data_IF_071877201864
#
_entry.id   IF_071877201864
#
_cell.length_a   1.000
_cell.length_b   1.000
_cell.length_c   1.000
_cell.angle_alpha   90.00
_cell.angle_beta   90.00
_cell.angle_gamma   90.00
#
_symmetry.space_group_name_H-M   'P 1'
#
loop_
_entity.id
_entity.type
_entity.pdbx_description
1 polymer ?
#
# COMPACT_ATOMS: atom_id res chain seq x y z
N UNK A 1 -6.43 -5.29 -5.64
CA UNK A 1 -7.37 -4.96 -4.55
C UNK A 1 -8.59 -4.30 -4.97
N UNK A 2 -9.95 -4.70 -4.41
CA UNK A 2 -11.29 -3.75 -5.17
C UNK A 2 -11.97 -3.42 -4.13
N UNK A 3 -11.33 -3.45 -2.78
CA UNK A 3 -12.17 -2.83 -1.41
C UNK A 3 -12.18 -1.82 -1.02
N UNK A 4 -12.90 -0.56 -0.90
CA UNK A 4 -13.21 0.58 -1.04
C UNK A 4 -12.27 1.00 0.70
N UNK A 5 -11.56 2.35 0.35
CA UNK A 5 -10.29 2.86 1.54
C UNK A 5 -8.92 2.19 0.62
N UNK A 6 -8.89 1.60 -0.20
CA UNK A 6 -7.46 0.83 -0.62
C UNK A 6 -6.77 2.07 -1.36
N UNK A 7 -7.82 3.16 -2.11
CA UNK A 7 -7.20 4.01 -2.59
C UNK A 7 -6.45 5.39 -1.51
N UNK A 8 -7.43 5.38 -0.03
CA UNK A 8 -7.00 6.23 0.60
C UNK A 8 -5.73 5.90 1.49
N UNK A 9 -5.54 4.43 1.63
CA UNK A 9 -4.36 4.09 1.75
C UNK A 9 -3.22 4.48 0.69
N UNK A 10 -3.26 4.01 -0.77
CA UNK A 10 -2.51 4.37 -1.47
C UNK A 10 -2.45 6.04 -1.72
N UNK A 11 -3.00 6.81 -1.35
CA UNK A 11 -2.95 8.59 -1.14
C UNK A 11 -1.85 8.64 0.03
N UNK A 12 -1.99 7.86 0.84
CA UNK A 12 -1.12 8.10 2.33
C UNK A 12 0.44 7.77 2.45
N UNK A 13 0.47 6.79 1.28
CA UNK A 13 1.64 6.25 1.37
C UNK A 13 2.53 7.01 0.31
N UNK A 14 1.61 7.91 -0.79
CA UNK A 14 2.22 8.56 -2.00
C UNK A 14 2.59 9.80 -0.49
N UNK A 15 1.92 10.44 -0.46
CA UNK A 15 2.09 11.59 0.19
C UNK A 15 3.06 11.43 1.63
N UNK A 16 3.02 10.31 1.88
CA UNK A 16 4.26 10.04 2.86
C UNK A 16 5.88 10.08 2.27
N UNK A 17 5.60 9.66 1.04
CA UNK A 17 7.19 8.85 0.11
C UNK A 17 7.70 10.52 -0.90
N UNK A 18 6.36 11.46 -1.22
CA UNK A 18 6.75 12.67 -1.70
C UNK A 18 7.11 13.53 -0.59
N UNK A 19 7.38 13.27 0.66
CA UNK A 19 8.01 14.66 1.45
C UNK A 19 9.27 14.19 1.52
N UNK A 20 9.94 13.18 0.63
CA UNK A 20 11.31 12.83 0.78
C UNK A 20 11.94 12.27 -0.76
N UNK A 21 10.92 12.48 -1.54
CA UNK A 21 11.35 11.94 -2.75
C UNK A 21 10.64 12.71 -3.99
N UNK A 22 11.14 12.71 -5.30
CA UNK A 22 10.36 13.81 -6.40
C UNK A 22 9.03 12.58 -6.39
N UNK A 23 8.42 13.49 -7.09
CA UNK A 23 6.73 13.28 -7.29
C UNK A 23 7.01 11.98 -8.25
N UNK A 24 7.59 11.78 -9.02
CA UNK A 24 7.54 10.29 -10.03
C UNK A 24 7.95 9.20 -8.98
N UNK A 25 9.11 9.07 -8.42
CA UNK A 25 9.68 8.28 -7.72
C UNK A 25 8.78 7.62 -6.70
N UNK A 26 8.32 9.49 -5.72
CA UNK A 26 7.45 9.00 -5.16
C UNK A 26 5.83 8.27 -5.29
N UNK A 27 5.43 8.82 -6.01
CA UNK A 27 4.45 7.42 -6.84
C UNK A 27 4.81 6.65 -7.50
N UNK A 28 5.43 6.09 -7.86
CA UNK A 28 5.80 4.34 -8.42
C UNK A 28 6.48 3.68 -7.25
N UNK A 29 7.03 3.95 -6.22
CA UNK A 29 7.12 3.52 -4.40
C UNK A 29 6.17 3.54 -4.12
N UNK A 30 5.06 4.43 -4.11
CA UNK A 30 3.50 4.03 -2.97
C UNK A 30 2.51 3.26 -3.92
N UNK A 31 3.13 3.09 -5.33
CA UNK A 31 2.02 2.33 -5.71
C UNK A 31 2.51 0.56 -5.57
N UNK A 32 4.14 0.66 -5.98
CA UNK A 32 4.77 -1.11 -5.96
C UNK A 32 3.88 -1.17 -4.25
N UNK A 33 4.55 -0.51 -3.50
CA UNK A 33 3.94 -0.75 -1.88
C UNK A 33 2.77 -1.16 -1.27
N UNK A 34 1.97 -0.22 -2.13
CA UNK A 34 0.65 -0.51 -1.67
C UNK A 34 -0.03 -1.63 -2.38
N UNK A 35 0.15 -1.92 -3.71
CA UNK A 35 0.13 -3.50 -4.42
C UNK A 35 0.75 -4.79 -3.50
N UNK A 36 2.11 -5.00 -2.99
CA UNK A 36 2.52 -5.46 -2.38
C UNK A 36 1.98 -5.65 -0.74
N UNK A 37 1.72 -4.72 -0.36
CA UNK A 37 0.94 -4.81 0.98
C UNK A 37 -0.21 -5.65 0.90
N UNK A 38 -1.16 -5.22 -0.28
CA UNK A 38 -2.30 -6.16 -0.84
C UNK A 38 -2.14 -7.81 -0.98
N UNK A 39 -1.29 -7.77 -1.96
CA UNK A 39 -0.75 -9.24 -2.33
C UNK A 39 -0.98 -10.01 -1.15
N UNK A 40 0.40 -9.78 0.11
CA UNK A 40 0.77 -10.12 1.54
C UNK A 40 -0.46 -10.63 1.78
N UNK A 41 -1.46 -9.56 2.05
CA UNK A 41 -3.04 -9.56 2.78
C UNK A 41 -3.58 -10.63 2.22
N UNK A 42 -3.70 -10.70 0.92
CA UNK A 42 -4.68 -11.19 -0.09
C UNK A 42 -4.40 -13.11 0.31
N UNK A 43 -2.63 -12.97 0.61
CA UNK A 43 -2.39 -14.53 1.17
C UNK A 43 -2.82 -14.81 2.35
N UNK A 44 -2.92 -14.42 3.19
CA UNK A 44 -3.96 -14.50 4.40
C UNK A 44 -5.45 -14.40 4.85
N UNK A 45 -5.93 -13.55 4.06
CA UNK A 45 -7.25 -13.17 4.00
C UNK A 45 -8.25 -13.45 2.79
N UNK A 46 -8.08 -13.40 1.51
CA UNK A 46 -8.28 -13.58 -0.07
C UNK A 46 -9.43 -12.50 -0.14
N UNK A 47 -10.51 -12.87 -0.15
CA UNK A 47 -11.66 -11.62 -0.75
C UNK A 47 -12.23 -11.05 0.62
N UNK A 48 -11.78 -11.79 1.66
CA UNK A 48 -12.03 -10.89 3.25
C UNK A 48 -10.94 -9.94 3.60
N UNK A 49 -10.42 -9.25 2.85
CA UNK A 49 -9.32 -8.34 3.17
C UNK A 49 -9.86 -6.92 3.21
N UNK A 50 -9.33 -6.08 4.21
CA UNK A 50 -9.86 -4.79 4.35
C UNK A 50 -8.92 -3.78 4.62
N UNK A 51 -9.12 -2.41 3.86
CA UNK A 51 -8.29 -1.13 3.85
C UNK A 51 -7.11 -1.28 4.58
N UNK A 52 -8.22 -1.65 6.10
CA UNK A 52 -7.03 -1.30 7.55
C UNK A 52 -5.86 -2.66 7.32
N UNK A 53 -6.00 -3.41 6.60
CA UNK A 53 -5.00 -4.88 6.56
C UNK A 53 -3.79 -4.72 5.82
N UNK A 54 -4.27 -3.90 4.95
CA UNK A 54 -3.22 -3.21 3.87
C UNK A 54 -2.40 -2.01 4.64
N UNK A 55 -3.10 -1.39 5.41
CA UNK A 55 -1.91 -0.64 6.28
C UNK A 55 -1.13 -1.58 7.37
N UNK A 56 -1.90 -2.50 7.93
CA UNK A 56 -0.68 -3.27 8.84
C UNK A 56 0.08 -3.69 8.03
N UNK A 57 0.14 -4.06 7.38
CA UNK A 57 0.94 -4.81 6.19
C UNK A 57 1.80 -3.94 5.37
N UNK A 58 1.87 -2.70 5.16
CA UNK A 58 2.80 -1.76 4.92
C UNK A 58 4.25 -1.59 5.57
N UNK A 59 4.65 -2.17 6.99
CA UNK A 59 6.03 -2.38 7.06
C UNK A 59 6.67 -3.59 6.57
N UNK A 60 5.81 -4.51 6.59
CA UNK A 60 6.52 -6.00 5.75
C UNK A 60 6.42 -5.97 4.02
N UNK A 61 6.10 -5.14 3.50
CA UNK A 61 6.07 -4.78 2.11
C UNK A 61 7.03 -3.66 1.66
N UNK A 62 7.64 -3.36 2.92
CA UNK A 62 8.66 -2.30 2.56
C UNK A 62 10.44 -3.06 2.91
N UNK A 63 10.04 -4.51 3.82
CA UNK A 63 11.25 -5.34 3.90
C UNK A 63 11.43 -5.98 2.28
N UNK A 64 12.58 -5.50 2.17
CA UNK A 64 13.75 -6.35 1.16
C UNK A 64 15.11 -6.44 1.76
#
# INVERSE_FOLDING_TARGET
>A
MTVGGTGDVLAGIAAAFYARASALRAASAAAFVNGRAGDLVYLEKGFGMLATDVVEMIPQAMRF
#
